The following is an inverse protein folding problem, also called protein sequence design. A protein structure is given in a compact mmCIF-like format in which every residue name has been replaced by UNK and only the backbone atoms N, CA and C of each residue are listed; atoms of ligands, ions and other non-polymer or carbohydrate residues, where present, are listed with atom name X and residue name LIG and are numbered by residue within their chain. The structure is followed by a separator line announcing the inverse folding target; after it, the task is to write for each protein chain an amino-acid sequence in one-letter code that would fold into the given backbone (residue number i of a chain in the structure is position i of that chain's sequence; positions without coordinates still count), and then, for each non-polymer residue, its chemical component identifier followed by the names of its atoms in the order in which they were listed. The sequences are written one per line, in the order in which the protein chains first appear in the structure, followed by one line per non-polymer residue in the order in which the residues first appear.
data_IF_126148856921
#
_entry.id   IF_126148856921
#
_cell.length_a   1.000
_cell.length_b   1.000
_cell.length_c   1.000
_cell.angle_alpha   90.00
_cell.angle_beta   90.00
_cell.angle_gamma   90.00
#
_symmetry.space_group_name_H-M   'P 1'
#
loop_
_entity.id
_entity.type
_entity.pdbx_description
1 polymer ?
#
# COMPACT_ATOMS: atom_id res chain seq x y z
N UNK A 1 19.29 -11.13 -12.00
CA UNK A 1 19.56 -11.75 -10.70
C UNK A 1 18.67 -12.57 -9.81
N UNK A 2 17.56 -11.31 -9.37
CA UNK A 2 16.62 -11.72 -8.45
C UNK A 2 15.47 -12.83 -8.79
N UNK A 3 14.98 -12.85 -10.51
CA UNK A 3 14.58 -13.56 -11.05
C UNK A 3 14.99 -14.93 -11.11
N UNK A 4 16.28 -15.31 -10.98
CA UNK A 4 17.31 -16.67 -11.30
C UNK A 4 17.35 -17.17 -9.65
N UNK A 5 17.46 -16.06 -8.93
CA UNK A 5 17.06 -16.93 -7.09
C UNK A 5 16.44 -17.12 -6.74
N UNK A 6 14.53 -16.82 -7.98
CA UNK A 6 13.39 -16.61 -7.18
C UNK A 6 12.96 -18.47 -7.98
N UNK A 7 13.43 -18.75 -9.05
CA UNK A 7 13.74 -20.31 -10.03
C UNK A 7 14.32 -20.76 -8.74
N UNK A 8 14.84 -20.78 -8.30
CA UNK A 8 15.30 -21.95 -7.25
C UNK A 8 14.83 -21.89 -5.75
N UNK A 9 13.87 -20.93 -5.32
CA UNK A 9 12.80 -20.73 -4.36
C UNK A 9 12.46 -22.37 -3.83
N UNK A 10 11.90 -23.65 -4.65
CA UNK A 10 11.72 -24.69 -4.77
C UNK A 10 12.59 -25.68 -4.06
N UNK A 11 13.91 -25.34 -4.09
CA UNK A 11 15.24 -25.88 -3.59
C UNK A 11 15.89 -25.66 -2.65
N UNK A 12 15.81 -24.26 -2.08
CA UNK A 12 15.51 -23.79 -0.37
C UNK A 12 15.17 -22.71 -0.17
N UNK A 13 14.24 -22.39 0.80
CA UNK A 13 14.15 -21.56 1.41
C UNK A 13 14.87 -19.94 1.30
N UNK A 14 16.09 -20.30 1.58
CA UNK A 14 16.96 -19.12 1.46
C UNK A 14 17.16 -18.46 0.10
N UNK A 15 16.72 -19.00 -0.78
CA UNK A 15 16.71 -18.51 -2.56
C UNK A 15 15.78 -17.56 -2.28
N UNK A 16 14.26 -17.58 -1.31
CA UNK A 16 13.59 -16.35 -0.97
C UNK A 16 14.00 -15.03 -0.61
N UNK A 17 14.49 -15.59 0.50
CA UNK A 17 14.98 -14.47 0.95
C UNK A 17 16.27 -13.52 0.63
N UNK A 18 16.94 -14.38 -0.53
CA UNK A 18 17.68 -13.47 -1.62
C UNK A 18 17.25 -12.57 -2.19
N UNK A 19 16.03 -13.60 -3.37
CA UNK A 19 15.81 -13.29 -4.34
C UNK A 19 14.43 -11.75 -3.87
N UNK A 20 14.11 -11.62 -2.41
CA UNK A 20 13.62 -10.76 -1.68
C UNK A 20 14.46 -9.28 -1.72
N UNK A 21 15.57 -9.86 -0.95
CA UNK A 21 16.61 -8.54 -0.87
C UNK A 21 17.49 -7.68 -1.82
N UNK A 22 17.63 -8.57 -3.12
CA UNK A 22 17.58 -7.92 -4.16
C UNK A 22 16.67 -7.19 -4.73
N UNK A 23 15.94 -7.62 -4.84
CA UNK A 23 14.35 -6.84 -5.74
C UNK A 23 14.25 -5.63 -5.54
N UNK A 24 14.11 -5.95 -3.59
CA UNK A 24 14.31 -4.59 -2.74
C UNK A 24 14.90 -3.29 -3.16
N UNK A 25 16.53 -4.04 -2.96
CA UNK A 25 17.34 -2.96 -3.16
C UNK A 25 17.33 -2.14 -4.87
N UNK A 26 17.17 -2.98 -5.44
CA UNK A 26 16.87 -2.76 -6.56
C UNK A 26 15.73 -1.35 -6.69
N UNK A 27 14.26 -1.89 -5.97
CA UNK A 27 13.57 -0.69 -6.49
C UNK A 27 13.91 0.42 -4.97
N UNK A 28 14.52 0.21 -4.32
CA UNK A 28 14.82 1.09 -3.51
C UNK A 28 15.81 2.51 -4.27
N UNK A 29 16.56 2.16 -5.09
CA UNK A 29 17.59 3.03 -5.81
C UNK A 29 16.35 3.28 -6.99
N UNK A 30 15.31 3.03 -7.32
CA UNK A 30 14.37 3.55 -8.36
C UNK A 30 13.45 4.78 -7.68
N UNK A 31 13.19 4.33 -6.16
CA UNK A 31 12.07 5.01 -6.03
C UNK A 31 12.55 6.21 -4.81
N UNK A 32 11.45 6.99 -4.57
CA UNK A 32 11.98 7.77 -3.46
C UNK A 32 12.00 7.36 -2.49
N UNK A 33 12.97 7.71 -1.24
CA UNK A 33 12.56 7.68 0.24
C UNK A 33 11.88 8.17 0.99
N UNK A 34 11.60 9.61 0.55
CA UNK A 34 10.50 10.46 1.32
C UNK A 34 8.90 10.16 0.71
N UNK A 35 8.15 9.34 1.88
CA UNK A 35 6.46 9.20 1.62
C UNK A 35 6.10 10.68 1.14
N UNK A 36 6.07 12.08 1.56
CA UNK A 36 5.76 13.11 1.34
C UNK A 36 5.94 13.40 0.05
N UNK A 37 7.11 13.09 -0.69
CA UNK A 37 7.26 13.67 -2.03
C UNK A 37 6.63 12.62 -2.87
N UNK A 38 6.70 11.38 -2.35
CA UNK A 38 5.61 10.12 -2.98
C UNK A 38 4.42 10.72 -3.57
N UNK A 39 4.05 11.09 -2.20
CA UNK A 39 2.45 11.04 -2.31
C UNK A 39 2.25 13.03 -2.55
N UNK A 40 2.54 13.69 -3.12
CA UNK A 40 2.61 14.63 -3.60
C UNK A 40 2.60 14.39 -5.42
N UNK A 41 4.04 13.78 -5.75
CA UNK A 41 3.99 13.05 -7.29
C UNK A 41 2.13 12.35 -7.11
N UNK A 42 2.18 11.60 -6.38
CA UNK A 42 0.57 10.78 -6.93
C UNK A 42 -0.56 11.95 -7.23
N UNK A 43 -0.75 12.48 -5.96
CA UNK A 43 -1.37 13.39 -5.96
C UNK A 43 -1.61 14.66 -7.09
N UNK A 44 -0.45 15.05 -7.89
CA UNK A 44 -0.43 15.51 -9.09
C UNK A 44 -1.11 14.77 -10.04
N UNK A 45 -0.85 13.97 -10.15
CA UNK A 45 -1.53 12.40 -11.18
C UNK A 45 -2.80 12.21 -10.44
N UNK A 46 -3.44 12.79 -9.76
CA UNK A 46 -4.87 12.78 -9.65
C UNK A 46 -5.40 11.32 -8.87
N UNK A 47 -4.12 10.76 -8.46
CA UNK A 47 -4.47 9.28 -7.80
C UNK A 47 -4.79 9.58 -5.96
N UNK A 48 -3.84 10.39 -5.43
CA UNK A 48 -4.11 10.18 -3.97
C UNK A 48 -4.81 11.73 -3.42
N UNK A 49 -5.88 11.96 -2.36
CA UNK A 49 -7.06 12.63 -2.03
C UNK A 49 -6.41 13.62 -1.28
N UNK A 50 -7.40 14.89 -1.54
CA UNK A 50 -6.79 16.14 -0.82
C UNK A 50 -6.79 16.18 0.55
N UNK A 51 -7.56 15.75 0.84
CA UNK A 51 -7.48 14.82 2.55
C UNK A 51 -6.34 14.57 2.84
N UNK A 52 -5.60 13.62 2.53
CA UNK A 52 -4.64 13.14 2.94
C UNK A 52 -3.04 13.95 2.67
N UNK A 53 -3.24 14.94 1.90
CA UNK A 53 -2.19 15.99 1.47
C UNK A 53 -2.42 17.10 2.78
N UNK A 54 -3.53 17.20 3.33
CA UNK A 54 -3.92 18.13 4.03
C UNK A 54 -3.53 17.69 5.21
N UNK A 55 -3.48 16.42 5.41
CA UNK A 55 -3.12 15.48 7.06
C UNK A 55 -1.58 15.98 7.35
N UNK A 56 -1.03 15.41 5.93
CA UNK A 56 0.13 15.46 5.71
C UNK A 56 0.84 16.86 5.77
N UNK A 57 0.50 17.87 5.37
CA UNK A 57 1.05 18.99 5.87
C UNK A 57 0.68 19.96 7.47
N UNK A 58 -0.67 18.96 7.84
CA UNK A 58 -0.75 19.73 9.12
C UNK A 58 0.09 19.14 10.61
N UNK A 59 0.55 17.86 9.94
CA UNK A 59 1.60 16.65 10.82
C UNK A 59 2.56 17.43 10.56
N UNK A 60 3.69 17.84 9.65
CA UNK A 60 4.62 18.20 9.12
C UNK A 60 5.28 16.95 8.21
N UNK A 61 5.65 17.18 7.17
CA UNK A 61 6.41 16.24 6.47
C UNK A 61 7.34 15.43 7.05
N UNK A 62 8.36 16.23 6.99
CA UNK A 62 9.58 16.05 7.87
C UNK A 62 9.39 14.95 8.91
N UNK A 63 8.27 15.34 9.93
CA UNK A 63 8.02 14.54 10.98
C UNK A 63 7.63 13.29 10.83
N UNK A 64 6.57 12.73 9.65
CA UNK A 64 5.62 11.73 9.01
C UNK A 64 7.48 11.10 8.35
N UNK A 65 8.22 11.69 7.53
CA UNK A 65 9.00 10.87 6.70
C UNK A 65 10.31 10.66 8.35
N UNK A 66 10.55 11.21 9.17
CA UNK A 66 11.59 10.47 10.15
C UNK A 66 11.19 9.34 10.91
N UNK A 67 9.53 9.05 10.54
CA UNK A 67 9.33 7.74 11.26
C UNK A 67 9.18 6.37 10.35
N UNK A 68 9.15 6.62 9.03
CA UNK A 68 9.09 6.05 8.01
C UNK A 68 10.68 5.13 8.18
N UNK A 69 10.44 3.62 9.06
CA UNK A 69 11.80 2.96 8.45
C UNK A 69 11.65 1.77 7.46
N UNK A 70 12.51 2.20 6.18
CA UNK A 70 12.31 1.10 4.88
C UNK A 70 13.11 0.10 4.74
N UNK A 71 13.87 -0.01 6.51
CA UNK A 71 14.98 -1.54 6.73
C UNK A 71 13.38 -2.37 6.66
N UNK A 72 12.61 -2.20 7.16
CA UNK A 72 11.26 -3.39 7.43
C UNK A 72 10.68 -3.98 6.43
N UNK A 73 11.01 -3.26 4.85
CA UNK A 73 10.42 -4.13 4.12
C UNK A 73 11.39 -5.15 3.51
N UNK A 74 12.88 -5.31 3.91
CA UNK A 74 13.30 -6.67 3.71
C UNK A 74 13.17 -8.02 4.33
N UNK A 75 12.05 -7.38 5.40
CA UNK A 75 11.11 -8.69 6.09
C UNK A 75 10.13 -9.67 5.44
N UNK A 76 10.25 -9.29 4.06
CA UNK A 76 9.52 -9.54 3.09
C UNK A 76 10.34 -10.84 2.51
N UNK A 77 9.59 -11.94 1.79
CA UNK A 77 10.00 -13.12 1.21
C UNK A 77 9.32 -12.51 -0.39
N UNK A 78 9.98 -13.13 -0.76
CA UNK A 78 10.03 -12.94 -2.82
C UNK A 78 8.33 -13.00 -3.08
N UNK A 79 7.70 -14.08 -2.33
CA UNK A 79 6.38 -13.67 -3.01
C UNK A 79 5.30 -12.48 -2.28
N UNK A 80 5.24 -12.21 -0.67
CA UNK A 80 5.39 -10.97 -0.40
C UNK A 80 5.35 -9.98 -1.16
N UNK A 81 7.04 -9.83 -1.03
CA UNK A 81 7.21 -8.64 -2.23
C UNK A 81 6.55 -8.14 -3.35
N UNK A 82 6.57 -9.47 -4.12
CA UNK A 82 5.99 -9.60 -5.76
C UNK A 82 4.45 -8.92 -5.45
N UNK A 83 3.46 -9.83 -4.55
CA UNK A 83 2.32 -9.22 -4.13
C UNK A 83 1.72 -8.25 -4.02
N UNK A 84 2.70 -7.48 -3.42
CA UNK A 84 2.69 -6.01 -2.60
C UNK A 84 2.81 -4.92 -3.88
N UNK A 85 4.00 -5.14 -4.81
CA UNK A 85 4.18 -4.30 -5.89
C UNK A 85 3.18 -4.60 -6.83
N UNK A 86 2.85 -5.77 -7.27
CA UNK A 86 1.85 -5.86 -8.72
C UNK A 86 0.18 -5.24 -8.21
N UNK A 87 0.24 -6.19 -6.72
CA UNK A 87 -1.38 -5.50 -6.48
C UNK A 87 -1.76 -4.53 -5.63
N UNK A 88 -0.77 -3.80 -4.64
CA UNK A 88 -1.21 -3.93 -3.16
C UNK A 88 -0.32 -1.85 -3.57
N UNK A 89 0.94 -1.49 -3.73
CA UNK A 89 1.07 -0.11 -3.94
C UNK A 89 0.53 0.70 -4.96
N UNK A 90 0.64 1.58 -4.82
CA UNK A 90 -0.13 3.08 -6.06
C UNK A 90 0.84 2.84 -7.01
N UNK A 91 0.18 3.12 -8.36
CA UNK A 91 1.15 3.13 -9.28
C UNK A 91 1.07 4.49 -10.04
N UNK A 92 1.49 4.84 -10.93
CA UNK A 92 1.39 6.43 -11.68
C UNK A 92 0.02 6.13 -12.92
N UNK A 93 -0.05 7.06 -13.77
CA UNK A 93 -1.35 6.59 -14.66
C UNK A 93 -0.73 5.71 -16.24
N UNK A 94 0.81 6.12 -15.62
CA UNK A 94 1.27 5.07 -16.56
C UNK A 94 2.08 3.59 -16.17
N UNK A 95 1.21 3.49 -15.10
CA UNK A 95 1.36 1.91 -14.73
C UNK A 95 2.97 2.03 -13.72
N UNK A 96 3.55 3.04 -13.54
CA UNK A 96 4.67 2.77 -12.95
C UNK A 96 4.62 2.62 -11.53
N UNK A 97 5.21 1.43 -10.68
CA UNK A 97 4.56 1.51 -8.93
C UNK A 97 5.88 2.43 -8.90
N UNK A 98 5.40 3.54 -8.16
CA UNK A 98 6.46 4.22 -7.37
C UNK A 98 6.14 4.42 -5.43
N UNK A 99 5.48 4.08 -5.02
CA UNK A 99 5.25 3.39 -3.82
C UNK A 99 6.09 2.23 -3.20
N UNK A 100 5.97 3.03 -2.07
CA UNK A 100 6.84 1.95 -1.43
C UNK A 100 6.56 1.09 -0.52
N UNK A 101 6.50 0.05 0.52
CA UNK A 101 5.71 -0.47 1.08
C UNK A 101 5.53 0.46 2.62
N UNK A 102 6.36 0.75 2.85
CA UNK A 102 6.57 1.39 4.32
C UNK A 102 5.44 2.88 3.99
N UNK A 103 5.71 3.32 2.75
CA UNK A 103 4.88 4.14 2.10
C UNK A 103 3.34 3.95 2.34
N UNK A 104 2.92 2.64 1.90
CA UNK A 104 1.60 2.39 1.84
C UNK A 104 0.77 2.16 3.32
N UNK A 105 1.65 1.45 3.91
CA UNK A 105 1.75 1.73 5.71
C UNK A 105 1.38 2.69 6.53
N UNK A 106 1.79 4.06 6.17
CA UNK A 106 2.11 5.90 6.73
C UNK A 106 0.63 6.32 5.85
N UNK A 107 0.59 5.76 4.85
CA UNK A 107 -0.40 5.91 4.32
C UNK A 107 -2.20 5.53 4.42
N UNK A 108 -2.04 4.61 4.55
CA UNK A 108 -3.18 3.71 5.24
C UNK A 108 -3.44 4.46 6.69
N UNK A 109 -2.09 4.40 7.58
CA UNK A 109 -2.07 4.81 9.12
C UNK A 109 -2.94 6.31 8.82
N UNK A 110 -2.60 7.03 8.18
CA UNK A 110 -2.86 8.67 8.09
C UNK A 110 -4.03 8.62 7.66
N UNK A 111 -4.84 7.74 6.85
CA UNK A 111 -6.20 8.00 6.48
C UNK A 111 -7.03 7.30 7.51
N UNK A 112 -6.58 6.01 7.82
CA UNK A 112 -8.05 5.51 9.55
C UNK A 112 -7.78 6.51 11.02
N UNK A 113 -7.03 7.07 10.88
CA UNK A 113 -6.65 7.73 12.58
C UNK A 113 -7.18 8.79 12.55
N UNK A 114 -7.23 9.45 13.76
CA UNK A 114 -7.39 10.47 14.15
C UNK A 114 -6.09 11.39 14.47
N UNK A 115 -5.39 10.95 14.93
CA UNK A 115 -4.32 11.65 15.49
C UNK A 115 -2.55 11.34 15.01
N UNK A 116 -2.02 12.15 15.29
CA UNK A 116 -0.19 11.72 14.74
C UNK A 116 -0.15 10.69 15.52
N UNK A 117 0.02 10.72 16.93
CA UNK A 117 0.19 9.39 17.70
C UNK A 117 -0.26 8.32 17.73
N UNK A 118 -1.95 8.36 17.00
CA UNK A 118 -2.53 7.21 16.56
C UNK A 118 -1.85 6.49 15.17
N UNK A 119 -1.67 7.27 14.32
CA UNK A 119 -0.59 6.88 13.23
C UNK A 119 0.30 6.39 13.00
N UNK A 120 0.80 6.78 14.12
CA UNK A 120 2.24 6.19 14.66
C UNK A 120 2.47 4.90 14.69
N UNK A 121 1.62 4.48 15.91
CA UNK A 121 1.24 3.72 16.31
C UNK A 121 0.53 2.65 15.88
N UNK A 122 -0.28 2.84 14.77
CA UNK A 122 -1.16 1.80 13.89
C UNK A 122 0.15 1.49 12.83
N UNK A 123 0.94 2.59 11.73
CA UNK A 123 1.64 2.39 10.72
C UNK A 123 2.98 1.14 11.62
N UNK A 124 3.16 1.88 13.23
CA UNK A 124 4.07 0.28 13.82
C UNK A 124 3.74 -0.98 13.55
N UNK A 125 2.41 -0.77 14.04
CA UNK A 125 1.71 -2.39 13.79
C UNK A 125 1.73 -3.15 13.08
N UNK A 126 1.78 -2.16 11.54
CA UNK A 126 1.61 -2.43 10.00
C UNK A 126 2.90 -3.21 9.89
N UNK A 127 4.45 -2.07 9.79
CA UNK A 127 4.79 -1.95 9.27
C UNK A 127 6.17 -3.26 10.39
N UNK A 128 5.39 -3.89 11.18
CA UNK A 128 5.89 -4.92 11.79
C UNK A 128 5.23 -6.42 12.08
N UNK A 129 4.53 -5.96 10.63
CA UNK A 129 3.55 -7.35 10.24
C UNK A 129 2.94 -7.99 11.57
N UNK A 130 2.37 -7.02 12.86
CA UNK A 130 1.63 -7.64 13.66
C UNK A 130 -0.19 -7.79 13.23
N UNK A 131 -0.51 -6.76 12.28
CA UNK A 131 -1.76 -6.84 11.89
C UNK A 131 -1.68 -6.61 10.38
N UNK A 132 -2.99 -7.20 9.70
CA UNK A 132 -2.92 -7.47 8.46
C UNK A 132 -4.22 -6.27 8.06
N UNK A 133 -4.42 -5.55 7.46
CA UNK A 133 -6.28 -5.03 7.27
C UNK A 133 -6.68 -5.51 5.69
N UNK A 134 -7.63 -5.34 5.89
CA UNK A 134 -8.69 -5.86 4.55
C UNK A 134 -7.87 -5.11 3.75
N UNK A 135 -7.44 -6.29 2.25
CA UNK A 135 -6.94 -5.70 0.79
C UNK A 135 -7.44 -4.32 0.00
N UNK A 136 -8.95 -3.77 0.84
CA UNK A 136 -9.56 -2.62 0.09
C UNK A 136 -8.79 -1.22 1.02
N UNK A 137 -9.01 -1.54 2.06
CA UNK A 137 -7.94 -0.37 3.88
C UNK A 137 -6.41 -0.24 2.48
N UNK A 138 -6.16 -1.37 2.56
CA UNK A 138 -4.56 -0.95 2.23
C UNK A 138 -4.03 -0.56 0.86
N UNK A 139 -5.35 -0.72 -0.19
CA UNK A 139 -5.17 -0.11 -1.65
C UNK A 139 -5.88 1.12 -1.73
N UNK A 140 -6.98 1.30 -0.89
CA UNK A 140 -8.12 2.40 -1.33
C UNK A 140 -7.79 4.01 -0.24
N UNK A 141 -7.04 3.49 1.09
CA UNK A 141 -7.02 4.18 1.78
C UNK A 141 -6.04 5.81 1.29
N UNK A 142 -6.09 6.65 1.36
CA UNK A 142 -5.78 7.82 1.06
C UNK A 142 -6.24 8.18 -0.74
N UNK A 143 -6.61 7.51 -0.57
CA UNK A 143 -6.54 7.54 -2.45
C UNK A 143 -7.90 8.31 -2.91
N UNK A 144 -8.48 8.93 -3.97
CA UNK A 144 -9.66 9.97 -4.43
C UNK A 144 -11.43 8.74 -4.50
N UNK A 145 -10.85 7.83 -4.76
CA UNK A 145 -11.85 6.66 -4.20
C UNK A 145 -11.38 5.89 -3.29
N UNK A 146 -11.54 5.89 -1.86
CA UNK A 146 -11.83 5.34 -0.54
C UNK A 146 -12.91 4.28 -0.45
N UNK A 147 -12.48 3.47 -1.05
CA UNK A 147 -13.62 2.34 -0.91
C UNK A 147 -13.02 1.51 -0.07
N UNK A 148 -13.51 1.17 1.33
CA UNK A 148 -12.60 0.95 2.09
C UNK A 148 -13.43 -0.80 2.80
N UNK A 149 -14.55 -0.72 2.20
CA UNK A 149 -15.14 -2.06 2.54
C UNK A 149 -14.98 -2.81 1.71
N UNK A 150 -14.78 -4.53 2.21
CA UNK A 150 -14.74 -5.58 1.53
C UNK A 150 -15.88 -6.15 1.07
N UNK A 151 -17.01 -6.08 1.65
CA UNK A 151 -18.08 -7.01 0.98
C UNK A 151 -19.49 -5.99 1.02
N UNK A 152 -19.95 -5.75 0.20
CA UNK A 152 -21.56 -5.28 0.24
C UNK A 152 -22.74 -5.73 0.19
N UNK A 153 -24.00 -5.59 1.29
CA UNK A 153 -25.00 -6.11 0.73
C UNK A 153 -25.98 -5.59 -0.03
N UNK A 154 -26.14 -5.75 -1.40
CA UNK A 154 -27.54 -5.32 -1.97
C UNK A 154 -28.78 -6.30 -1.67
N UNK A 155 -29.66 -4.86 -1.34
CA UNK A 155 -31.04 -5.26 -1.38
C UNK A 155 -31.76 -5.92 -2.39
N UNK A 156 -32.43 -7.05 -2.82
CA UNK A 156 -32.85 -7.79 -4.30
C UNK A 156 -34.57 -7.14 -4.36
N UNK A 157 -35.25 -5.84 -4.43
CA UNK A 157 -37.05 -5.67 -4.72
C UNK A 157 -37.42 -7.06 -4.81
N UNK A 158 -37.33 -8.02 -6.06
CA UNK A 158 -37.97 -9.19 -6.23
C UNK A 158 -37.29 -10.09 -6.46
N UNK A 159 -37.67 -11.50 -6.27
CA UNK A 159 -36.63 -12.76 -7.04
C UNK A 159 -37.25 -13.06 -8.40
N UNK A 160 -36.88 -12.21 -8.83
CA UNK A 160 -36.79 -11.85 -10.53
C UNK A 160 -35.63 -11.16 -11.91
N UNK A 161 -35.44 -11.73 -13.17
CA UNK A 161 -34.42 -11.65 -13.74
C UNK A 161 -34.54 -9.91 -14.07
N UNK A 162 -35.29 -8.90 -14.05
CA UNK A 162 -35.82 -8.00 -13.96
C UNK A 162 -35.43 -7.05 -12.17
N UNK A 163 -35.71 -8.08 -11.47
CA UNK A 163 -35.29 -7.24 -9.88
C UNK A 163 -33.64 -7.83 -9.35
N UNK A 164 -33.24 -8.53 -9.91
CA UNK A 164 -31.22 -8.84 -10.10
C UNK A 164 -31.16 -7.78 -10.68
N UNK A 165 -31.06 -7.57 -12.33
CA UNK A 165 -30.34 -6.30 -13.09
C UNK A 165 -30.93 -4.98 -12.40
N UNK A 166 -32.11 -4.79 -12.16
CA UNK A 166 -31.95 -3.39 -11.14
C UNK A 166 -31.07 -2.87 -9.88
N UNK A 167 -30.82 -3.81 -9.22
CA UNK A 167 -29.95 -3.86 -8.45
C UNK A 167 -28.13 -3.61 -8.59
N UNK A 168 -28.02 -3.63 -9.91
CA UNK A 168 -26.68 -3.23 -10.78
C UNK A 168 -26.47 -2.71 -11.37
N UNK A 169 -27.76 -1.48 -11.22
CA UNK A 169 -27.32 -0.34 -11.93
C UNK A 169 -27.83 0.66 -10.82
#
# INVERSE_FOLDING_TARGET
IYEIAAAYTGSHHDYSRLASSVAISSYHKETSPSFCETMRVLHVDGIVNDKLMKTIENYGPEKIDSVINHDNDYNFDYFAWRSLVEMYLLKTPQGKVIERPQHMYMRVALWVTNTFEEAVDYYTSLSNQLISPATPIMINSGTKVPQLASCVLHYNNSDSRNGLLSTLN
#
